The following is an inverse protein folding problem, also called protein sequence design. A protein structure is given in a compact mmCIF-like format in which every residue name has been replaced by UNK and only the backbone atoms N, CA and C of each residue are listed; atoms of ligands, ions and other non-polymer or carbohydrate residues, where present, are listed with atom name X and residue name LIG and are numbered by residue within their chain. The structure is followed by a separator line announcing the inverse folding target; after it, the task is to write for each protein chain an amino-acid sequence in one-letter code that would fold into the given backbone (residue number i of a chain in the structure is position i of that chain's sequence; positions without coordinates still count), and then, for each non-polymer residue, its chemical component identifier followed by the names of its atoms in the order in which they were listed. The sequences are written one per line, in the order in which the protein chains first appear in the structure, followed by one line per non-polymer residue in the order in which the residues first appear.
data_IF_385161127231
#
_entry.id   IF_385161127231
#
_cell.length_a   1.000
_cell.length_b   1.000
_cell.length_c   1.000
_cell.angle_alpha   90.00
_cell.angle_beta   90.00
_cell.angle_gamma   90.00
#
_symmetry.space_group_name_H-M   'P 1'
#
loop_
_entity.id
_entity.type
_entity.pdbx_description
1 polymer ?
#
# COMPACT_ATOMS: atom_id res chain seq x y z
N UNK A 1 1.09 0.80 -10.18
CA UNK A 1 2.56 -0.18 -10.00
C UNK A 1 2.56 -1.55 -10.36
N UNK A 2 2.39 -2.29 -9.78
CA UNK A 2 1.93 -3.49 -9.56
C UNK A 2 2.56 -4.54 -11.04
N UNK A 3 1.66 -4.02 -12.08
CA UNK A 3 2.05 -4.53 -13.63
C UNK A 3 2.90 -4.25 -14.10
N UNK A 4 3.79 -2.86 -13.98
CA UNK A 4 4.72 -2.35 -14.40
C UNK A 4 5.99 -2.42 -13.50
N UNK A 5 5.90 -3.06 -12.15
CA UNK A 5 7.08 -3.24 -11.34
C UNK A 5 7.13 -5.21 -12.07
N UNK A 6 5.79 -6.12 -12.08
CA UNK A 6 6.07 -7.06 -12.92
C UNK A 6 6.81 -7.61 -14.80
N UNK A 7 6.51 -6.11 -14.88
CA UNK A 7 7.04 -6.22 -16.33
C UNK A 7 8.31 -5.93 -16.23
N UNK A 8 8.91 -4.83 -15.59
CA UNK A 8 10.21 -4.80 -14.95
C UNK A 8 10.90 -5.88 -14.50
N UNK A 9 10.98 -6.82 -13.55
CA UNK A 9 11.39 -8.18 -13.05
C UNK A 9 11.34 -9.01 -14.52
N UNK A 10 10.27 -8.96 -15.42
CA UNK A 10 10.13 -10.01 -16.58
C UNK A 10 11.45 -9.53 -17.29
N UNK A 11 11.92 -8.17 -17.75
CA UNK A 11 12.66 -7.72 -18.43
C UNK A 11 14.08 -7.63 -18.22
N UNK A 12 14.34 -7.47 -17.23
CA UNK A 12 15.69 -7.62 -16.31
C UNK A 12 16.12 -9.22 -15.66
N UNK A 13 17.11 -9.76 -16.50
CA UNK A 13 18.03 -10.99 -15.96
C UNK A 13 18.31 -10.52 -14.59
N UNK A 14 18.66 -9.99 -13.91
CA UNK A 14 19.19 -9.24 -12.81
C UNK A 14 17.81 -9.67 -12.04
N UNK A 15 16.78 -9.89 -11.97
CA UNK A 15 15.50 -10.15 -11.11
C UNK A 15 15.42 -11.65 -10.62
N UNK A 16 15.92 -11.77 -9.59
CA UNK A 16 16.01 -13.14 -9.10
C UNK A 16 15.77 -13.15 -7.52
N UNK A 17 15.08 -13.75 -7.37
CA UNK A 17 14.71 -14.45 -5.75
C UNK A 17 13.36 -13.38 -5.56
N UNK A 18 13.05 -13.25 -4.31
CA UNK A 18 12.17 -12.66 -3.98
C UNK A 18 11.94 -11.01 -3.96
N UNK A 19 11.36 -10.47 -4.18
CA UNK A 19 10.59 -9.24 -4.59
C UNK A 19 9.39 -8.47 -3.81
N UNK A 20 9.36 -7.61 -3.29
CA UNK A 20 8.41 -6.64 -2.56
C UNK A 20 7.81 -5.73 -3.56
N UNK A 21 6.37 -6.14 -3.97
CA UNK A 21 5.77 -5.49 -4.96
C UNK A 21 4.73 -3.92 -4.29
N UNK A 22 5.61 -3.40 -3.74
CA UNK A 22 4.83 -1.83 -2.77
C UNK A 22 5.56 -0.78 -3.22
N UNK A 23 4.92 0.35 -2.83
CA UNK A 23 4.89 1.66 -2.72
C UNK A 23 6.39 1.64 -1.80
N UNK A 24 7.12 2.96 -2.67
CA UNK A 24 8.80 3.09 -1.89
C UNK A 24 8.45 3.88 -0.13
N UNK A 25 7.30 4.54 0.19
CA UNK A 25 6.91 5.19 0.99
C UNK A 25 5.59 4.40 1.89
N UNK A 26 6.44 3.43 2.98
CA UNK A 26 5.09 2.91 3.51
C UNK A 26 4.56 4.04 4.74
N UNK A 27 3.38 3.22 4.56
CA UNK A 27 2.48 4.39 5.46
C UNK A 27 1.58 3.45 6.80
N UNK A 28 1.24 3.99 7.65
CA UNK A 28 0.51 3.51 8.60
C UNK A 28 -1.00 3.10 7.87
N UNK A 29 -2.04 2.26 8.79
CA UNK A 29 -3.47 2.64 8.55
C UNK A 29 -3.92 3.62 8.73
N UNK A 30 -3.55 4.45 9.96
CA UNK A 30 -3.71 5.77 10.14
C UNK A 30 -3.61 7.20 9.58
N UNK A 31 -2.92 6.89 8.94
CA UNK A 31 -1.91 7.61 7.29
C UNK A 31 -3.07 7.66 6.38
N UNK A 32 -2.71 6.09 6.17
CA UNK A 32 -4.00 5.62 4.84
C UNK A 32 -5.51 6.21 5.03
N UNK A 33 -5.75 6.27 6.02
CA UNK A 33 -7.15 6.76 6.51
C UNK A 33 -7.53 7.89 6.70
N UNK A 34 -6.54 8.79 6.81
CA UNK A 34 -6.59 10.70 6.86
C UNK A 34 -6.72 10.84 5.54
N UNK A 35 -5.34 10.60 4.55
CA UNK A 35 -5.48 10.66 3.70
C UNK A 35 -6.51 10.14 2.23
N UNK A 36 -6.90 9.39 2.20
CA UNK A 36 -8.40 8.83 1.84
C UNK A 36 -9.38 9.78 2.15
N UNK A 37 -9.84 10.28 3.69
CA UNK A 37 -10.77 10.59 3.68
C UNK A 37 -10.49 12.39 3.61
N UNK A 38 -9.22 12.95 3.41
CA UNK A 38 -8.89 14.17 2.72
C UNK A 38 -8.91 14.00 1.04
N UNK A 39 -8.93 12.79 0.55
CA UNK A 39 -9.03 12.99 -1.01
C UNK A 39 -10.41 12.50 -1.49
N UNK A 40 -11.29 11.96 -0.79
CA UNK A 40 -12.81 11.88 -0.78
C UNK A 40 -13.42 12.64 -0.19
N UNK A 41 -13.59 13.48 0.24
CA UNK A 41 -13.68 15.06 1.40
C UNK A 41 -14.87 14.13 2.07
N UNK A 42 -14.40 13.55 3.02
CA UNK A 42 -15.23 12.47 3.88
C UNK A 42 -14.15 12.55 5.11
N UNK A 43 -13.95 12.77 6.24
CA UNK A 43 -13.25 13.15 7.54
C UNK A 43 -13.36 11.55 8.28
N UNK A 44 -11.84 11.16 8.33
CA UNK A 44 -11.88 9.85 8.73
C UNK A 44 -11.02 10.58 10.42
N UNK A 45 -12.14 10.84 11.38
CA UNK A 45 -12.01 11.42 12.99
C UNK A 45 -11.55 10.48 13.84
N UNK A 46 -12.43 8.88 13.71
CA UNK A 46 -12.27 7.93 14.87
C UNK A 46 -11.98 6.62 14.37
N UNK A 47 -10.88 6.05 15.07
CA UNK A 47 -11.13 4.65 14.63
C UNK A 47 -11.77 3.73 15.07
N UNK A 48 -12.02 2.40 14.72
CA UNK A 48 -12.74 1.42 14.69
C UNK A 48 -12.11 0.70 15.69
N UNK A 49 -12.51 0.32 16.92
CA UNK A 49 -12.14 -0.75 17.96
C UNK A 49 -11.70 -2.15 17.54
N UNK A 50 -10.08 -2.68 17.62
CA UNK A 50 -9.86 -4.17 17.46
C UNK A 50 -10.88 -5.18 17.82
N UNK A 51 -11.47 -4.96 18.87
CA UNK A 51 -12.79 -6.12 19.58
C UNK A 51 -13.81 -5.82 18.38
N UNK A 52 -14.36 -4.47 17.81
CA UNK A 52 -15.30 -4.92 16.99
C UNK A 52 -15.06 -4.90 15.27
N UNK A 53 -13.60 -4.99 15.38
CA UNK A 53 -13.37 -5.63 13.76
C UNK A 53 -12.72 -7.64 14.23
N UNK A 54 -12.77 -7.88 15.40
CA UNK A 54 -13.09 -8.80 15.62
C UNK A 54 -14.20 -10.05 15.55
N UNK A 55 -14.49 -9.19 16.28
CA UNK A 55 -16.79 -9.33 16.44
C UNK A 55 -17.14 -9.67 15.23
N UNK A 56 -17.06 -8.40 14.03
CA UNK A 56 -17.10 -8.60 12.42
C UNK A 56 -16.45 -9.78 11.96
N UNK A 57 -15.39 -10.26 11.73
CA UNK A 57 -13.98 -10.93 10.69
C UNK A 57 -13.80 -11.99 11.68
N UNK A 58 -14.11 -12.41 12.58
CA UNK A 58 -13.75 -13.50 13.29
C UNK A 58 -11.85 -13.26 13.46
N UNK A 59 -11.10 -14.58 13.00
CA UNK A 59 -10.18 -14.77 13.65
C UNK A 59 -9.43 -13.46 12.14
N UNK A 60 -10.04 -13.57 10.38
CA UNK A 60 -9.50 -12.74 9.87
C UNK A 60 -9.63 -11.29 10.25
N UNK A 61 -9.68 -10.66 11.16
CA UNK A 61 -8.98 -9.75 11.97
C UNK A 61 -8.44 -9.26 12.11
N UNK A 62 -7.40 -10.44 12.26
CA UNK A 62 -5.76 -10.02 12.43
C UNK A 62 -5.17 -9.55 10.91
N UNK A 63 -5.77 -9.94 9.64
CA UNK A 63 -5.13 -8.88 8.46
C UNK A 63 -5.14 -7.95 8.59
N UNK A 64 -6.58 -7.22 9.11
CA UNK A 64 -6.95 -5.68 8.91
C UNK A 64 -6.32 -4.91 10.66
N UNK A 65 -5.56 -5.79 11.57
CA UNK A 65 -5.62 -4.81 12.59
C UNK A 65 -3.86 -5.48 12.81
N UNK A 66 -3.11 -6.15 12.17
CA UNK A 66 -1.66 -6.23 11.88
C UNK A 66 -1.01 -5.45 10.18
N UNK A 67 -0.01 -5.30 10.35
CA UNK A 67 0.46 -4.53 9.33
C UNK A 67 2.03 -5.37 8.90
N UNK A 68 2.41 -5.07 7.68
CA UNK A 68 4.15 -5.60 7.56
C UNK A 68 4.57 -4.00 6.83
N UNK A 69 6.06 -3.18 7.63
CA UNK A 69 6.74 -2.48 6.28
C UNK A 69 7.33 -3.01 5.38
N UNK A 70 7.18 -3.80 4.49
CA UNK A 70 7.54 -4.26 3.11
C UNK A 70 7.65 -3.28 2.51
N UNK A 71 9.47 -2.67 2.67
CA UNK A 71 9.83 -2.07 1.49
C UNK A 71 10.65 -2.53 0.46
N UNK A 72 10.43 -2.21 -0.84
CA UNK A 72 10.45 -2.66 -2.35
C UNK A 72 11.88 -2.10 -2.33
N UNK A 73 12.69 -2.69 -1.77
CA UNK A 73 14.10 -2.47 -1.82
C UNK A 73 14.76 -2.81 -3.15
N UNK A 74 14.58 -4.05 -3.10
CA UNK A 74 14.78 -4.70 -4.38
C UNK A 74 14.57 -4.54 -5.70
N UNK A 75 13.26 -3.59 -6.10
CA UNK A 75 12.92 -3.14 -6.73
C UNK A 75 13.68 -1.40 -7.12
N UNK A 76 13.95 -1.44 -6.70
CA UNK A 76 14.57 -0.02 -5.96
C UNK A 76 16.13 -0.18 -6.52
N UNK A 77 16.60 -1.12 -6.20
CA UNK A 77 18.14 -2.01 -6.91
C UNK A 77 18.20 -1.82 -7.98
N UNK A 78 17.09 -2.51 -8.51
CA UNK A 78 16.87 -3.05 -10.12
C UNK A 78 16.75 -1.70 -11.29
N UNK A 79 16.30 -0.39 -9.92
CA UNK A 79 16.08 0.67 -10.90
C UNK A 79 14.52 0.93 -11.20
N UNK A 80 13.68 0.09 -11.00
CA UNK A 80 11.79 0.15 -10.99
C UNK A 80 11.51 1.81 -10.67
N UNK A 81 11.09 2.44 -11.91
CA UNK A 81 10.73 3.90 -11.57
C UNK A 81 9.53 4.04 -11.05
N UNK A 82 8.95 4.34 -9.91
CA UNK A 82 7.10 4.09 -9.69
C UNK A 82 6.69 5.24 -10.09
N UNK A 83 5.63 4.65 -10.42
CA UNK A 83 4.77 5.96 -11.49
C UNK A 83 4.03 6.67 -10.37
N UNK A 84 3.52 6.29 -9.12
CA UNK A 84 3.06 6.59 -7.75
C UNK A 84 3.40 6.60 -6.26
N UNK A 85 4.99 6.98 -6.12
CA UNK A 85 5.47 7.06 -5.37
C UNK A 85 4.76 7.21 -3.81
N UNK A 86 3.97 8.03 -4.03
CA UNK A 86 3.24 8.62 -2.75
C UNK A 86 1.65 8.34 -2.98
N UNK A 87 1.46 8.08 -1.58
CA UNK A 87 -0.13 7.83 -1.43
C UNK A 87 -1.00 8.50 -1.64
N UNK A 88 -1.23 10.36 -1.78
CA UNK A 88 -2.36 11.35 -2.33
C UNK A 88 -2.39 11.06 -3.76
N UNK A 89 -0.98 11.02 -4.33
CA UNK A 89 -1.60 10.91 -5.88
C UNK A 89 -2.09 9.66 -6.39
N UNK A 90 -1.12 8.68 -5.74
CA UNK A 90 -2.03 7.08 -5.77
C UNK A 90 -4.11 7.31 -5.65
N UNK A 91 -4.36 7.84 -3.95
CA UNK A 91 -5.50 7.67 -3.93
C UNK A 91 -6.69 8.02 -4.61
N UNK A 92 -6.02 9.39 -5.33
CA UNK A 92 -6.59 10.42 -6.49
C UNK A 92 -6.75 9.52 -7.51
N UNK A 93 -5.87 9.11 -8.16
CA UNK A 93 -6.06 8.46 -9.12
C UNK A 93 -6.95 7.53 -9.64
N UNK A 94 -6.50 6.20 -8.01
CA UNK A 94 -7.65 5.36 -7.98
C UNK A 94 -9.05 5.83 -7.70
N UNK A 95 -9.14 7.15 -7.45
CA UNK A 95 -10.68 7.32 -7.35
C UNK A 95 -11.26 8.49 -7.87
N UNK A 96 -10.89 8.57 -9.29
CA UNK A 96 -11.19 9.21 -9.91
C UNK A 96 -11.56 11.47 -9.11
N UNK A 97 -10.57 11.48 -8.19
CA UNK A 97 -10.21 12.87 -8.05
C UNK A 97 -9.01 13.67 -8.42
#
# INVERSE_FOLDING_TARGET
DVVGSLLHCLDSEAARGPVNVTAPEPVTNAELSKALGRVLHRPAVAPVPAFAIKALYGEMAAIVTTGVRAVPARLEELGYAFRRPGLDDALRAATGR
#
